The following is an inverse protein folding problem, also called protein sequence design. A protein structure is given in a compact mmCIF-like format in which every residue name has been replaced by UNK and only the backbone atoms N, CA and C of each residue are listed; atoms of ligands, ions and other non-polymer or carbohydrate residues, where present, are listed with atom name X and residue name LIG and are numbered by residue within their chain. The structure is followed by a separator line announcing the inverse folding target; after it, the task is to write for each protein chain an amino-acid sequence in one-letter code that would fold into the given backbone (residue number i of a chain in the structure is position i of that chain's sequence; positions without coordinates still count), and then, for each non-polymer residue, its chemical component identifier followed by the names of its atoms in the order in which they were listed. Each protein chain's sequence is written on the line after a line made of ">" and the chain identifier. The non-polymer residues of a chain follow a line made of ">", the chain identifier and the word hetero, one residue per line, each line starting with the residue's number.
data_IF_853228998920
#
_entry.id   IF_853228998920
#
_cell.length_a   1.000
_cell.length_b   1.000
_cell.length_c   1.000
_cell.angle_alpha   90.00
_cell.angle_beta   90.00
_cell.angle_gamma   90.00
#
_symmetry.space_group_name_H-M   'P 1'
#
loop_
_entity.id
_entity.type
_entity.pdbx_description
1 polymer ?
#
# COMPACT_ATOMS: atom_id res chain seq x y z
N UNK A 1 5.99 -15.85 -4.28
CA UNK A 1 5.39 -14.29 -4.32
C UNK A 1 6.50 -13.39 -3.68
N UNK A 2 6.67 -12.50 -3.84
CA UNK A 2 7.22 -11.24 -3.27
C UNK A 2 6.63 -10.12 -3.15
N UNK A 3 6.81 -9.03 -2.22
CA UNK A 3 6.25 -7.92 -2.08
C UNK A 3 7.00 -6.61 -2.45
N UNK A 4 8.32 -6.68 -2.68
CA UNK A 4 9.39 -5.77 -2.51
C UNK A 4 9.93 -5.80 -4.74
N UNK A 5 9.10 -4.38 -4.87
CA UNK A 5 8.82 -3.93 -6.55
C UNK A 5 10.54 -4.09 -7.06
N UNK A 6 11.97 -3.91 -6.32
CA UNK A 6 13.29 -4.14 -7.00
C UNK A 6 13.43 -5.59 -7.13
N UNK A 7 13.18 -6.22 -6.03
CA UNK A 7 12.99 -8.14 -6.34
C UNK A 7 12.10 -8.51 -7.59
N UNK A 8 10.77 -7.76 -7.99
CA UNK A 8 9.97 -8.07 -9.01
C UNK A 8 11.01 -7.48 -10.29
N UNK A 9 11.15 -6.36 -10.40
CA UNK A 9 11.54 -5.76 -11.49
C UNK A 9 12.68 -7.06 -11.55
N UNK A 10 14.05 -7.50 -10.63
CA UNK A 10 14.62 -8.67 -11.44
C UNK A 10 14.18 -10.38 -12.06
N UNK A 11 12.91 -10.65 -11.33
CA UNK A 11 12.32 -11.89 -11.31
C UNK A 11 11.30 -11.99 -12.82
N UNK A 12 10.81 -10.48 -13.11
CA UNK A 12 9.95 -10.66 -14.27
C UNK A 12 10.45 -11.28 -15.47
N UNK A 13 11.52 -11.00 -15.91
CA UNK A 13 12.34 -11.70 -16.82
C UNK A 13 12.39 -12.86 -16.94
N UNK A 14 12.73 -13.43 -16.26
CA UNK A 14 12.68 -15.13 -15.62
C UNK A 14 10.93 -15.61 -15.81
N UNK A 15 9.75 -15.31 -15.06
CA UNK A 15 8.93 -15.71 -15.09
C UNK A 15 8.05 -15.81 -16.52
N UNK A 16 8.51 -14.64 -17.48
CA UNK A 16 7.82 -14.70 -18.78
C UNK A 16 8.96 -15.88 -19.90
N UNK A 17 10.73 -15.86 -19.69
CA UNK A 17 11.37 -17.20 -20.15
C UNK A 17 10.73 -18.30 -19.73
N UNK A 18 10.46 -19.01 -18.59
CA UNK A 18 10.46 -19.90 -18.07
C UNK A 18 8.81 -19.92 -18.14
N UNK A 19 7.82 -19.10 -18.43
CA UNK A 19 6.45 -19.16 -18.84
C UNK A 19 5.81 -19.86 -17.35
N UNK A 20 5.91 -19.10 -16.39
CA UNK A 20 5.50 -19.43 -14.92
C UNK A 20 4.74 -18.24 -14.49
N UNK A 21 3.87 -18.39 -14.05
CA UNK A 21 2.68 -17.42 -13.19
C UNK A 21 3.21 -16.84 -12.40
N UNK A 22 3.83 -15.55 -12.13
CA UNK A 22 4.65 -15.49 -11.04
C UNK A 22 3.32 -14.11 -10.04
N UNK A 23 3.05 -14.50 -9.20
CA UNK A 23 2.22 -13.31 -8.21
C UNK A 23 2.76 -12.69 -7.22
N UNK A 24 2.14 -11.75 -7.00
CA UNK A 24 2.30 -10.52 -6.23
C UNK A 24 1.86 -9.73 -5.69
N UNK A 25 2.15 -8.82 -4.66
CA UNK A 25 1.70 -8.21 -3.64
C UNK A 25 2.23 -6.61 -3.64
N UNK A 26 3.69 -6.51 -4.72
CA UNK A 26 3.94 -5.35 -4.94
C UNK A 26 3.50 -4.54 -6.06
N UNK A 27 3.11 -3.36 -4.78
CA UNK A 27 2.50 -2.03 -5.12
C UNK A 27 2.76 -1.37 -6.86
N UNK A 28 4.41 -1.80 -6.87
CA UNK A 28 5.09 -1.00 -8.18
C UNK A 28 4.18 -0.94 -9.52
N UNK A 29 3.72 0.72 -9.90
CA UNK A 29 2.94 0.30 -11.45
C UNK A 29 3.39 -0.21 -12.50
N UNK A 30 5.09 -0.06 -12.35
CA UNK A 30 6.14 -0.60 -13.74
C UNK A 30 5.56 -1.91 -13.66
N UNK A 31 5.36 -2.65 -12.85
CA UNK A 31 5.37 -4.53 -12.64
C UNK A 31 4.37 -4.55 -14.06
N UNK A 32 3.19 -4.36 -13.61
CA UNK A 32 2.05 -4.84 -14.49
C UNK A 32 1.88 -4.04 -15.98
N UNK A 33 2.26 -2.24 -15.98
CA UNK A 33 2.97 -1.52 -17.48
C UNK A 33 3.70 -2.36 -18.27
N UNK A 34 4.67 -3.71 -17.41
CA UNK A 34 5.73 -4.20 -18.68
C UNK A 34 4.71 -4.96 -19.73
N UNK A 35 3.71 -4.97 -19.84
CA UNK A 35 3.03 -5.98 -20.69
C UNK A 35 3.34 -7.19 -20.43
N UNK A 36 4.17 -8.12 -19.16
CA UNK A 36 4.29 -9.80 -19.30
C UNK A 36 3.21 -10.01 -18.79
N UNK A 37 2.52 -10.85 -19.44
CA UNK A 37 1.64 -11.74 -19.55
C UNK A 37 1.78 -12.63 -18.08
N UNK A 38 2.40 -13.11 -17.47
CA UNK A 38 3.05 -13.68 -16.30
C UNK A 38 3.03 -13.10 -14.66
N UNK A 39 2.68 -12.16 -14.85
CA UNK A 39 2.28 -11.35 -13.73
C UNK A 39 1.11 -11.25 -13.61
N UNK A 40 1.10 -11.62 -11.71
CA UNK A 40 -0.81 -11.70 -11.45
C UNK A 40 -0.25 -10.58 -10.22
N UNK A 41 -1.13 -9.13 -9.62
CA UNK A 41 -1.17 -8.97 -8.80
C UNK A 41 -2.42 -8.80 -7.85
N UNK A 42 -2.15 -8.88 -6.40
CA UNK A 42 -3.06 -8.99 -5.76
C UNK A 42 -3.37 -8.10 -4.93
N UNK A 43 -2.82 -7.18 -4.86
CA UNK A 43 -2.79 -5.75 -4.42
C UNK A 43 -3.15 -4.71 -5.20
N UNK A 44 -4.09 -3.58 -5.02
CA UNK A 44 -3.97 -2.69 -6.10
C UNK A 44 -2.85 -2.12 -6.50
N UNK A 45 -2.69 -1.35 -7.94
CA UNK A 45 -1.70 -0.99 -8.28
C UNK A 45 -1.73 0.63 -7.88
N UNK A 46 -0.20 0.66 -7.69
CA UNK A 46 0.06 2.37 -6.93
C UNK A 46 -0.56 3.08 -7.62
N UNK A 47 -0.66 3.04 -9.21
CA UNK A 47 -1.36 4.25 -10.08
C UNK A 47 -2.92 4.60 -9.47
N UNK A 48 -3.37 3.83 -9.15
CA UNK A 48 -4.75 3.30 -8.32
C UNK A 48 -4.82 3.84 -6.63
N UNK A 49 -4.10 3.48 -6.14
CA UNK A 49 -4.07 3.59 -4.68
C UNK A 49 -3.49 4.91 -4.38
N UNK A 50 -2.79 5.27 -5.41
CA UNK A 50 -2.11 6.68 -5.02
C UNK A 50 -3.14 8.33 -5.50
N UNK A 51 -3.26 7.42 -6.36
CA UNK A 51 -5.19 8.66 -6.70
C UNK A 51 -5.54 8.77 -5.03
N UNK A 52 -6.67 7.34 -4.51
CA UNK A 52 -6.72 7.70 -3.39
C UNK A 52 -6.18 8.35 -2.58
N UNK A 53 -4.82 8.72 -2.04
CA UNK A 53 -4.01 8.91 -1.60
C UNK A 53 -4.39 10.16 -1.16
N UNK A 54 -3.60 10.32 -2.79
CA UNK A 54 -3.59 12.10 -2.59
C UNK A 54 -5.00 12.51 -3.08
N UNK A 55 -6.26 12.09 -3.08
CA UNK A 55 -7.80 12.64 -3.52
C UNK A 55 -8.23 12.51 -1.52
N UNK A 56 -7.63 11.76 -0.79
CA UNK A 56 -8.35 11.95 0.47
C UNK A 56 -7.51 12.99 1.03
N UNK A 57 -5.74 13.49 1.17
CA UNK A 57 -5.28 14.55 1.53
C UNK A 57 -5.75 15.84 0.80
N UNK A 58 -6.86 16.21 -0.41
CA UNK A 58 -7.29 17.47 -0.80
C UNK A 58 -8.32 17.67 -0.76
N UNK A 59 -8.89 16.81 -0.41
CA UNK A 59 -10.65 16.63 -0.85
C UNK A 59 -11.37 16.15 0.74
N UNK A 60 -10.61 15.08 1.23
CA UNK A 60 -11.36 14.91 2.78
C UNK A 60 -10.30 15.74 3.54
N UNK A 61 -8.84 15.85 3.75
CA UNK A 61 -8.22 16.50 4.82
C UNK A 61 -8.49 17.91 4.73
N UNK A 62 -8.53 18.34 3.01
CA UNK A 62 -8.64 19.72 2.71
C UNK A 62 -7.42 20.39 3.16
N UNK A 63 -6.59 19.40 2.89
CA UNK A 63 -5.17 20.38 3.09
C UNK A 63 -4.23 20.74 1.31
N UNK A 64 -3.67 21.64 1.35
CA UNK A 64 -3.25 22.11 0.42
C UNK A 64 -1.61 22.22 -0.16
N UNK A 65 -0.84 22.43 1.78
CA UNK A 65 0.35 22.90 1.54
C UNK A 65 1.56 21.34 1.84
N UNK A 66 1.32 20.25 0.94
CA UNK A 66 2.03 19.31 1.37
C UNK A 66 3.65 18.99 1.20
N UNK A 67 4.24 18.56 2.12
CA UNK A 67 5.77 18.23 2.09
C UNK A 67 5.79 16.49 1.30
N UNK A 68 5.78 16.74 0.17
CA UNK A 68 5.88 15.54 -0.61
C UNK A 68 6.72 14.51 -0.21
N UNK A 69 7.37 13.22 0.41
CA UNK A 69 8.53 12.13 0.58
C UNK A 69 8.61 11.25 0.41
N UNK A 70 9.46 10.55 -0.48
CA UNK A 70 9.88 9.40 -0.24
C UNK A 70 11.14 9.02 -0.76
N UNK A 71 11.62 7.36 -0.59
CA UNK A 71 12.74 7.03 -0.43
C UNK A 71 13.13 6.57 -1.83
N UNK A 72 14.82 6.49 -1.97
CA UNK A 72 15.48 5.84 -3.57
C UNK A 72 14.83 4.80 -3.75
N UNK A 73 14.08 4.17 -3.02
CA UNK A 73 13.93 2.54 -3.65
C UNK A 73 13.47 2.83 -5.01
N UNK A 74 12.88 1.85 -5.56
CA UNK A 74 12.15 1.76 -6.71
C UNK A 74 10.67 1.92 -6.48
N UNK A 75 9.87 1.15 -5.58
CA UNK A 75 8.90 1.63 -4.87
C UNK A 75 8.77 2.85 -4.43
N UNK A 76 9.35 3.48 -4.04
CA UNK A 76 9.30 5.17 -3.16
C UNK A 76 9.67 5.91 -4.13
N UNK A 77 10.59 5.96 -5.55
CA UNK A 77 10.37 6.43 -6.76
C UNK A 77 9.39 6.49 -6.52
N UNK A 78 8.69 5.10 -7.34
CA UNK A 78 7.14 5.45 -8.35
C UNK A 78 6.55 5.89 -8.13
N UNK A 79 6.15 5.71 -6.51
CA UNK A 79 5.10 6.16 -5.70
C UNK A 79 5.15 8.03 -5.45
N UNK A 80 6.41 8.53 -5.44
CA UNK A 80 6.60 9.70 -5.56
C UNK A 80 5.92 10.26 -6.68
N UNK A 81 6.35 10.02 -7.81
CA UNK A 81 5.91 10.57 -9.80
C UNK A 81 4.55 10.49 -9.65
N UNK A 82 3.94 9.23 -9.29
CA UNK A 82 2.24 8.97 -9.24
C UNK A 82 2.09 10.29 -8.46
N UNK A 83 2.59 10.49 -7.06
CA UNK A 83 1.78 11.10 -6.22
C UNK A 83 1.97 12.88 -6.53
N UNK A 84 2.90 13.18 -7.67
CA UNK A 84 3.21 14.59 -8.10
C UNK A 84 2.05 14.62 -9.20
N UNK A 85 2.14 13.60 -10.06
CA UNK A 85 1.26 13.64 -11.36
C UNK A 85 -0.19 13.72 -10.55
N UNK A 86 -0.76 12.93 -9.59
CA UNK A 86 -2.10 12.83 -8.84
C UNK A 86 -2.62 14.38 -8.54
N UNK A 87 -1.58 15.26 -7.50
CA UNK A 87 -1.40 16.05 -6.91
C UNK A 87 -1.60 17.25 -7.89
N UNK A 88 -1.22 17.45 -8.98
CA UNK A 88 -1.35 18.11 -9.93
C UNK A 88 -2.26 18.09 -11.08
N UNK A 89 -3.18 16.96 -11.16
CA UNK A 89 -4.79 16.88 -11.68
C UNK A 89 -5.38 16.83 -10.68
N UNK A 90 -5.58 17.47 -9.34
CA UNK A 90 -6.01 17.77 -8.64
C UNK A 90 -5.96 19.32 -8.19
N UNK A 91 -5.20 20.35 -9.22
CA UNK A 91 -4.96 21.47 -8.78
C UNK A 91 -3.88 21.87 -7.90
N UNK A 92 -3.13 21.11 -7.17
CA UNK A 92 -2.20 21.62 -5.92
C UNK A 92 -0.97 20.81 -6.43
N UNK A 93 0.14 21.40 -6.06
CA UNK A 93 1.46 21.45 -5.80
C UNK A 93 1.94 21.16 -4.61
N UNK A 94 2.91 20.58 -4.48
CA UNK A 94 3.99 20.03 -3.24
C UNK A 94 4.56 21.43 -2.44
N UNK A 95 4.43 22.32 -1.21
CA UNK A 95 5.25 23.01 -1.18
C UNK A 95 6.88 22.84 -0.70
N UNK A 96 6.76 21.20 -0.56
CA UNK A 96 8.15 20.79 -0.42
C UNK A 96 8.17 19.54 -0.80
N UNK A 97 9.14 18.68 -1.42
CA UNK A 97 9.63 17.53 -2.33
C UNK A 97 10.74 16.65 -1.65
N UNK A 98 11.48 15.74 -1.30
CA UNK A 98 12.26 15.12 -0.98
C UNK A 98 11.94 13.37 -1.70
N UNK A 99 13.16 13.08 -2.38
CA UNK A 99 12.82 11.52 -3.11
C UNK A 99 14.25 11.13 -3.04
N UNK A 100 14.95 12.11 -1.78
CA UNK A 100 16.25 11.04 -1.94
C UNK A 100 17.22 10.69 -0.41
N UNK A 101 16.01 10.21 0.28
CA UNK A 101 16.11 9.14 2.04
C UNK A 101 16.39 7.91 1.27
N UNK A 102 18.29 7.93 1.79
CA UNK A 102 18.54 5.93 1.57
C UNK A 102 17.41 5.08 3.08
N UNK A 103 17.18 4.23 2.68
CA UNK A 103 16.22 3.31 3.59
C UNK A 103 17.06 2.80 4.83
N UNK A 104 18.70 2.76 5.30
CA UNK A 104 19.15 2.73 5.92
C UNK A 104 19.26 4.42 6.67
N UNK A 105 19.14 5.24 6.56
CA UNK A 105 18.78 6.52 6.90
C UNK A 105 18.79 6.63 8.48
N UNK A 106 19.29 7.36 9.65
CA UNK A 106 19.23 6.97 10.91
C UNK A 106 18.63 8.28 11.43
N UNK A 107 18.48 9.24 10.89
CA UNK A 107 18.52 10.61 11.18
C UNK A 107 17.81 11.58 10.65
N UNK A 108 16.11 12.09 10.55
CA UNK A 108 15.38 12.50 10.17
C UNK A 108 15.52 13.96 10.28
N UNK A 109 15.87 14.63 11.48
CA UNK A 109 15.94 15.41 11.84
C UNK A 109 15.84 16.91 11.02
N UNK A 110 16.92 16.96 9.92
CA UNK A 110 17.59 17.21 9.24
C UNK A 110 16.49 18.01 7.53
N UNK A 111 15.91 16.55 7.67
CA UNK A 111 14.83 16.56 6.42
C UNK A 111 13.45 17.41 7.11
N UNK A 112 13.17 17.68 8.53
CA UNK A 112 12.02 17.63 9.40
C UNK A 112 12.00 18.79 9.84
N UNK A 113 13.15 19.67 9.44
CA UNK A 113 13.76 21.12 9.58
C UNK A 113 13.25 21.73 8.17
N UNK A 114 13.63 21.37 7.48
CA UNK A 114 13.46 22.14 6.00
C UNK A 114 11.54 21.49 6.18
N UNK A 115 10.72 20.28 6.10
CA UNK A 115 8.98 20.51 6.00
C UNK A 115 8.95 21.63 7.09
N UNK A 116 9.12 21.58 8.32
CA UNK A 116 8.55 22.79 9.21
C UNK A 116 9.15 24.30 8.20
N UNK A 117 10.52 24.70 7.99
CA UNK A 117 10.60 25.86 7.28
C UNK A 117 9.98 25.79 5.95
N UNK A 118 9.10 25.20 5.41
CA UNK A 118 8.72 24.88 3.41
C UNK A 118 6.94 25.59 4.15
N UNK A 119 6.42 25.60 5.47
CA UNK A 119 5.33 25.60 6.09
C UNK A 119 4.01 24.77 5.62
N UNK A 120 4.79 23.79 5.42
CA UNK A 120 3.23 22.30 5.01
C UNK A 120 2.48 21.74 6.15
N UNK A 121 1.65 21.81 5.89
CA UNK A 121 0.15 21.83 6.52
C UNK A 121 -0.31 20.52 6.47
N UNK A 122 0.52 19.46 5.75
CA UNK A 122 0.70 18.00 5.85
C UNK A 122 1.79 17.05 5.29
N UNK A 123 1.94 15.64 5.59
CA UNK A 123 3.33 15.75 5.26
C UNK A 123 2.47 13.88 4.97
N UNK A 124 3.24 14.01 2.75
CA UNK A 124 2.57 12.65 2.42
C UNK A 124 4.06 12.17 2.03
N UNK A 125 3.99 10.85 2.70
CA UNK A 125 5.20 10.02 2.97
C UNK A 125 4.50 8.54 2.09
N UNK A 126 5.64 8.08 1.17
CA UNK A 126 6.28 7.29 0.35
C UNK A 126 7.26 6.46 0.30
N UNK A 127 7.25 5.84 1.49
CA UNK A 127 8.84 4.60 1.74
C UNK A 127 8.55 3.54 2.00
N UNK A 128 9.56 2.80 2.30
CA UNK A 128 9.62 1.19 2.93
C UNK A 128 9.26 1.57 4.37
N UNK A 129 9.58 0.31 5.34
CA UNK A 129 8.92 0.62 6.37
C UNK A 129 9.82 1.05 7.34
N UNK A 130 11.20 0.94 7.30
CA UNK A 130 12.36 1.71 8.16
C UNK A 130 12.47 3.41 8.02
N UNK A 131 12.34 3.82 6.63
CA UNK A 131 12.58 5.54 7.01
C UNK A 131 11.22 6.04 6.74
N UNK A 132 10.25 4.92 7.03
CA UNK A 132 8.45 5.78 7.11
C UNK A 132 8.53 5.43 8.89
N UNK A 133 9.13 4.52 9.49
CA UNK A 133 8.92 4.36 11.25
C UNK A 133 9.88 5.55 11.66
N UNK A 134 10.84 5.82 11.06
CA UNK A 134 12.02 6.76 11.65
C UNK A 134 11.06 8.08 11.60
N UNK A 135 10.56 8.96 10.39
CA UNK A 135 10.19 10.04 10.10
C UNK A 135 8.96 10.26 11.30
N UNK A 136 8.13 9.09 11.53
CA UNK A 136 6.59 9.22 11.93
C UNK A 136 7.25 9.08 13.41
N UNK A 137 8.00 8.83 13.86
CA UNK A 137 8.36 8.82 15.33
C UNK A 137 9.42 10.78 15.50
N UNK A 138 10.45 10.59 14.56
CA UNK A 138 11.07 11.69 14.57
C UNK A 138 9.87 13.11 14.76
N UNK A 139 9.19 13.23 13.83
CA UNK A 139 8.22 14.41 13.71
C UNK A 139 7.56 14.90 15.19
N UNK A 140 7.25 13.81 16.20
CA UNK A 140 7.02 14.51 17.31
C UNK A 140 8.04 14.96 18.22
N UNK A 141 9.02 14.89 17.99
CA UNK A 141 10.23 14.95 18.52
C UNK A 141 10.47 16.28 18.21
N UNK A 142 10.21 17.02 16.88
CA UNK A 142 10.44 18.16 16.01
C UNK A 142 9.44 19.31 16.73
N UNK A 143 8.51 19.26 17.26
CA UNK A 143 7.30 20.11 17.75
C UNK A 143 6.61 20.22 16.49
N UNK A 144 6.60 19.47 15.57
CA UNK A 144 5.83 19.79 13.85
C UNK A 144 4.66 18.89 13.98
N UNK A 145 3.73 19.71 14.84
CA UNK A 145 2.27 18.98 14.92
C UNK A 145 1.56 19.39 13.42
N UNK A 146 1.66 18.34 12.64
CA UNK A 146 0.88 18.06 11.08
C UNK A 146 0.43 16.51 11.22
N UNK A 147 -0.85 16.15 10.67
CA UNK A 147 -0.83 14.90 9.95
C UNK A 147 0.15 14.82 8.85
N UNK A 148 0.35 12.89 9.29
CA UNK A 148 1.11 12.13 8.33
C UNK A 148 0.13 10.95 7.63
N UNK A 149 0.21 11.16 5.87
CA UNK A 149 -0.53 10.28 5.23
C UNK A 149 0.78 9.56 4.82
N UNK A 150 0.40 8.16 5.39
CA UNK A 150 1.86 7.36 4.75
C UNK A 150 1.42 6.34 3.60
N UNK A 151 2.48 5.63 3.26
CA UNK A 151 1.97 4.65 2.02
C UNK A 151 1.69 3.50 3.17
N UNK A 152 1.22 1.88 2.28
CA UNK A 152 0.90 0.78 3.09
C UNK A 152 1.96 -0.04 4.09
N UNK A 153 3.12 0.24 3.71
CA UNK A 153 4.21 0.36 4.68
C UNK A 153 4.17 0.21 6.28
N UNK A 154 3.29 1.30 6.55
CA UNK A 154 3.12 1.95 8.41
C UNK A 154 2.14 0.61 8.65
N UNK A 155 1.53 0.02 8.31
CA UNK A 155 0.30 -0.56 8.49
C UNK A 155 0.91 -2.38 8.83
N UNK A 156 1.94 -2.54 8.41
CA UNK A 156 2.67 -3.45 8.72
C UNK A 156 2.70 -4.22 10.38
N UNK A 157 2.28 -5.22 10.68
CA UNK A 157 2.66 -5.35 11.96
C UNK A 157 3.92 -5.05 12.92
N UNK A 158 5.27 -5.71 11.80
CA UNK A 158 6.59 -5.13 12.69
C UNK A 158 6.41 -3.58 12.58
N UNK A 159 6.19 -2.11 11.65
CA UNK A 159 6.10 -1.66 12.08
C UNK A 159 5.41 -0.56 13.30
N UNK A 160 3.45 -1.00 13.08
CA UNK A 160 2.94 -0.70 13.98
C UNK A 160 3.57 -0.99 15.43
N UNK A 161 3.79 -2.25 16.04
CA UNK A 161 4.33 -2.20 16.96
C UNK A 161 5.90 -1.87 17.84
N UNK A 162 6.22 -1.16 16.35
CA UNK A 162 7.15 -0.14 17.21
C UNK A 162 6.89 0.82 17.87
N UNK A 163 5.27 1.46 17.41
CA UNK A 163 4.78 2.72 18.39
C UNK A 163 4.09 2.74 19.58
N UNK A 164 4.32 2.91 20.51
CA UNK A 164 3.01 3.60 21.44
C UNK A 164 1.97 3.81 20.72
N UNK A 165 0.57 3.63 21.60
CA UNK A 165 -0.40 4.07 20.73
C UNK A 165 -0.84 5.75 21.08
N UNK A 166 -0.51 6.26 21.55
CA UNK A 166 -0.27 8.11 21.02
C UNK A 166 0.75 8.16 20.08
N UNK A 167 1.58 7.36 20.08
CA UNK A 167 2.43 7.93 19.07
C UNK A 167 1.86 8.16 17.04
N UNK A 168 0.69 6.98 17.29
CA UNK A 168 0.24 7.13 15.83
C UNK A 168 -1.04 8.07 16.01
N UNK A 169 -1.58 9.10 16.97
CA UNK A 169 -2.09 9.64 16.85
C UNK A 169 -2.09 10.91 16.05
N UNK A 170 -3.27 11.05 14.91
CA UNK A 170 -3.29 11.84 13.74
C UNK A 170 -2.10 11.38 12.44
N UNK A 171 -1.85 9.91 12.54
CA UNK A 171 -1.34 9.05 11.42
C UNK A 171 -2.33 8.02 10.71
N UNK A 172 -2.30 8.54 9.26
CA UNK A 172 -3.37 7.67 8.39
C UNK A 172 -2.52 7.31 7.28
N UNK A 173 -2.92 6.49 6.48
CA UNK A 173 -2.38 6.00 5.51
C UNK A 173 -3.20 5.31 4.60
N UNK A 174 -2.55 4.79 3.59
CA UNK A 174 -3.36 4.40 2.62
C UNK A 174 -2.92 2.54 2.68
N UNK A 175 -3.96 1.78 2.55
CA UNK A 175 -4.01 0.20 2.46
C UNK A 175 -4.63 -0.28 0.97
N UNK A 176 -4.69 -1.41 1.00
CA UNK A 176 -5.18 -2.39 0.07
C UNK A 176 -6.56 -2.68 1.13
N UNK A 177 -6.49 -3.08 2.02
CA UNK A 177 -7.29 -3.79 2.68
C UNK A 177 -6.83 -3.68 4.31
N UNK A 178 -7.68 -3.63 5.25
CA UNK A 178 -7.66 -3.81 7.25
C UNK A 178 -7.95 -4.84 7.80
N UNK A 179 -7.58 -5.89 7.59
CA UNK A 179 -8.20 -7.23 8.39
C UNK A 179 -8.11 -6.88 9.62
N UNK A 180 -7.00 -6.37 10.35
CA UNK A 180 -7.12 -6.29 11.47
C UNK A 180 -8.50 -5.47 12.12
N UNK A 181 -9.45 -4.67 11.43
CA UNK A 181 -10.15 -3.70 11.90
C UNK A 181 -11.41 -4.92 11.80
N UNK A 182 -11.43 -5.43 11.15
CA UNK A 182 -12.73 -6.92 11.40
C UNK A 182 -13.92 -6.20 10.75
N UNK A 183 -13.91 -5.78 9.72
CA UNK A 183 -15.14 -5.32 9.40
C UNK A 183 -16.44 -6.20 9.22
N UNK A 184 -16.20 -7.17 8.47
CA UNK A 184 -16.77 -8.14 8.09
C UNK A 184 -16.93 -9.63 8.87
N UNK A 185 -18.11 -10.37 8.70
CA UNK A 185 -17.30 -11.75 9.19
C UNK A 185 -16.57 -12.76 8.92
N UNK A 186 -16.31 -12.63 7.07
CA UNK A 186 -15.14 -13.34 6.96
C UNK A 186 -13.95 -12.65 7.51
N UNK A 187 -13.67 -11.22 6.98
CA UNK A 187 -12.50 -10.61 7.92
C UNK A 187 -12.24 -10.78 9.08
N UNK A 188 -12.75 -11.06 10.30
CA UNK A 188 -13.03 -11.34 11.67
C UNK A 188 -12.50 -12.73 11.62
N UNK A 189 -13.17 -13.64 10.23
CA UNK A 189 -12.87 -15.30 10.94
C UNK A 189 -11.38 -15.51 10.47
N UNK A 190 -11.33 -15.12 9.35
CA UNK A 190 -9.46 -15.08 9.04
C UNK A 190 -8.93 -14.33 9.70
N UNK A 191 -9.29 -13.05 10.37
CA UNK A 191 -7.82 -12.38 10.82
C UNK A 191 -7.74 -12.73 12.53
N UNK A 192 -9.46 -13.44 13.14
CA UNK A 192 -8.80 -14.30 14.20
C UNK A 192 -7.85 -15.44 14.32
N UNK A 193 -8.26 -16.47 13.36
CA UNK A 193 -7.64 -17.49 12.82
C UNK A 193 -5.63 -16.96 12.35
N UNK A 194 -5.73 -16.25 11.96
CA UNK A 194 -4.30 -15.47 11.54
C UNK A 194 -3.47 -15.35 12.85
N UNK A 195 -4.13 -14.09 13.85
CA UNK A 195 -4.02 -14.24 15.35
C UNK A 195 -3.69 -15.26 16.43
N UNK A 196 -4.94 -15.66 16.23
CA UNK A 196 -4.35 -17.36 17.01
C UNK A 196 -2.71 -18.29 16.39
N UNK A 197 -2.83 -18.16 14.83
CA UNK A 197 -1.77 -19.07 14.53
C UNK A 197 -0.22 -18.49 14.38
N UNK A 198 -0.15 -16.54 14.28
CA UNK A 198 1.32 -16.20 14.22
C UNK A 198 1.10 -15.85 15.67
N UNK A 199 0.16 -15.21 16.47
CA UNK A 199 0.40 -14.78 17.41
C UNK A 199 0.44 -12.72 17.45
N UNK A 200 0.11 -12.37 16.49
CA UNK A 200 0.78 -10.90 15.32
C UNK A 200 -0.76 -10.34 15.04
N UNK A 201 -1.21 -9.37 14.70
CA UNK A 201 -2.05 -8.81 13.87
C UNK A 201 -2.13 -9.09 12.41
N UNK A 202 -2.92 -9.51 11.95
CA UNK A 202 -2.75 -9.73 10.46
C UNK A 202 -2.93 -8.12 9.79
N UNK A 203 -1.80 -7.78 8.19
CA UNK A 203 -2.44 -6.51 7.69
C UNK A 203 -3.00 -7.16 6.26
N UNK A 204 -2.95 -6.16 5.40
CA UNK A 204 -3.74 -5.91 4.15
C UNK A 204 -2.63 -6.76 3.21
N UNK A 205 -1.68 -6.78 3.38
CA UNK A 205 -0.38 -7.36 2.59
C UNK A 205 -0.73 -9.28 2.58
N UNK A 206 -0.76 -9.64 4.10
CA UNK A 206 -0.78 -10.70 4.69
C UNK A 206 -2.05 -11.46 3.81
N UNK A 207 -3.21 -10.64 4.01
CA UNK A 207 -5.00 -11.29 3.15
C UNK A 207 -4.68 -10.91 1.91
N UNK A 208 -4.08 -9.97 0.98
CA UNK A 208 -3.75 -10.20 -0.43
C UNK A 208 -2.90 -11.52 -1.01
N UNK A 209 -2.07 -12.01 -0.33
CA UNK A 209 -1.11 -12.96 0.17
C UNK A 209 -2.00 -13.83 -0.02
N UNK A 210 -2.57 -14.22 0.60
CA UNK A 210 -3.65 -15.70 1.46
C UNK A 210 -4.83 -15.16 0.02
N UNK A 211 -5.34 -14.28 -0.18
CA UNK A 211 -6.13 -14.62 -1.70
C UNK A 211 -5.74 -15.05 -2.74
N UNK A 212 -4.27 -14.06 -2.73
CA UNK A 212 -3.95 -14.86 -4.55
C UNK A 212 -3.76 -16.14 -4.26
N UNK A 213 -2.65 -17.11 -3.01
CA UNK A 213 -2.97 -18.14 -3.21
C UNK A 213 -3.75 -19.07 -3.67
N UNK A 214 -5.23 -18.83 -2.61
CA UNK A 214 -6.55 -19.37 -2.65
C UNK A 214 -7.25 -19.08 -4.10
N UNK A 215 -6.74 -18.24 -4.79
CA UNK A 215 -7.62 -18.34 -6.05
C UNK A 215 -6.32 -19.23 -6.82
N UNK A 216 -5.30 -19.01 -6.77
CA UNK A 216 -4.43 -19.88 -7.76
C UNK A 216 -4.63 -21.80 -7.21
N UNK A 217 -5.22 -22.18 -6.02
CA UNK A 217 -5.39 -23.31 -5.53
C UNK A 217 -6.93 -23.52 -6.49
N UNK A 218 -8.12 -22.30 -5.97
CA UNK A 218 -8.77 -22.51 -6.71
C UNK A 218 -8.82 -23.34 -8.22
N UNK A 219 -8.02 -22.51 -8.86
CA UNK A 219 -8.23 -22.10 -10.41
C UNK A 219 -7.73 -23.60 -11.00
N UNK A 220 -6.61 -24.49 -10.00
CA UNK A 220 -5.99 -25.23 -10.16
C UNK A 220 -6.54 -26.98 -9.92
N UNK A 221 -7.89 -26.41 -8.86
CA UNK A 221 -8.64 -27.45 -8.69
C UNK A 221 -9.71 -27.81 -9.50
N UNK A 222 -10.23 -26.55 -10.31
CA UNK A 222 -11.35 -26.09 -10.97
C UNK A 222 -10.33 -26.90 -12.69
N UNK A 223 -9.50 -27.70 -12.51
CA UNK A 223 -9.01 -28.01 -13.77
C UNK A 223 -7.39 -26.75 -14.30
N UNK A 224 -6.91 -26.02 -14.00
CA UNK A 224 -5.64 -25.55 -14.28
C UNK A 224 -4.23 -26.41 -14.03
N UNK A 225 -3.93 -27.72 -14.89
CA UNK A 225 -2.89 -28.37 -14.62
C UNK A 225 -1.50 -27.97 -14.83
N UNK A 226 -1.11 -26.92 -15.83
CA UNK A 226 -0.16 -26.59 -15.92
C UNK A 226 0.14 -24.74 -16.15
N UNK A 227 1.30 -24.51 -16.19
CA UNK A 227 1.53 -23.25 -15.77
C UNK A 227 0.57 -22.06 -16.68
N UNK A 228 0.51 -22.52 -17.85
CA UNK A 228 -0.25 -22.02 -19.17
C UNK A 228 -1.41 -22.07 -18.77
N UNK A 229 -2.03 -22.94 -18.28
CA UNK A 229 -3.61 -23.12 -17.76
C UNK A 229 -3.77 -22.14 -16.54
N UNK A 230 -2.97 -22.08 -15.69
CA UNK A 230 -3.43 -21.50 -14.71
C UNK A 230 -2.91 -19.84 -14.68
N UNK A 231 -1.97 -19.72 -16.27
CA UNK A 231 -2.13 -18.36 -16.33
C UNK A 231 -3.21 -17.58 -17.49
N UNK A 232 -3.82 -18.64 -17.84
CA UNK A 232 -5.04 -18.55 -18.88
C UNK A 232 -5.90 -17.93 -17.80
N UNK A 233 -6.26 -18.83 -16.66
CA UNK A 233 -7.19 -18.84 -15.82
C UNK A 233 -7.23 -17.12 -14.56
N UNK A 234 -6.01 -17.18 -14.59
CA UNK A 234 -6.14 -16.09 -13.30
C UNK A 234 -6.36 -14.69 -14.77
N UNK A 235 -6.00 -14.25 -15.93
CA UNK A 235 -6.34 -13.74 -16.40
C UNK A 235 -7.61 -13.37 -16.93
N UNK A 236 -8.40 -14.69 -17.05
CA UNK A 236 -9.81 -14.76 -17.43
C UNK A 236 -10.54 -14.56 -16.05
N UNK A 237 -10.55 -15.93 -14.98
CA UNK A 237 -11.84 -15.81 -13.95
C UNK A 237 -11.80 -14.87 -12.88
N UNK A 238 -12.63 -14.73 -12.39
CA UNK A 238 -13.16 -13.70 -11.02
C UNK A 238 -13.30 -14.77 -10.38
N UNK A 239 -12.38 -14.01 -8.63
CA UNK A 239 -12.76 -14.98 -7.71
C UNK A 239 -12.69 -14.22 -6.53
N UNK A 240 -14.27 -14.57 -5.46
CA UNK A 240 -14.26 -13.73 -4.04
C UNK A 240 -13.64 -14.05 -2.91
N UNK A 241 -12.20 -13.41 -2.74
CA UNK A 241 -11.26 -13.64 -1.63
C UNK A 241 -12.49 -13.39 -0.31
N UNK A 242 -11.47 -13.07 0.67
CA UNK A 242 -11.98 -12.30 1.78
C UNK A 242 -11.96 -11.49 1.73
N UNK A 243 -10.29 -10.40 1.33
CA UNK A 243 -10.36 -8.93 1.29
C UNK A 243 -11.74 -8.43 0.62
N UNK A 244 -11.39 -9.11 -0.96
CA UNK A 244 -12.25 -8.51 -2.03
C UNK A 244 -12.61 -9.27 -3.20
N UNK A 245 -13.25 -9.02 -4.23
CA UNK A 245 -13.33 -9.27 -5.51
C UNK A 245 -12.27 -9.25 -6.27
N UNK A 246 -11.33 -10.70 -6.81
CA UNK A 246 -10.05 -10.16 -7.77
C UNK A 246 -10.94 -10.32 -9.28
N UNK A 247 -10.21 -9.61 -9.94
CA UNK A 247 -10.87 -9.58 -11.58
C UNK A 247 -9.72 -8.91 -12.28
N UNK A 248 -9.15 -9.62 -13.06
CA UNK A 248 -8.19 -9.36 -14.07
C UNK A 248 -8.58 -7.85 -15.38
N UNK A 249 -7.79 -6.60 -15.02
CA UNK A 249 -7.67 -5.73 -16.10
C UNK A 249 -7.02 -5.62 -17.20
N UNK A 250 -6.95 -7.12 -17.39
CA UNK A 250 -6.20 -7.63 -18.88
C UNK A 250 -4.74 -7.41 -18.87
N UNK A 251 -4.33 -6.96 -18.25
CA UNK A 251 -2.63 -6.58 -17.91
C UNK A 251 -1.90 -6.90 -16.49
N UNK A 252 -2.89 -7.77 -15.97
CA UNK A 252 -1.98 -8.56 -14.53
C UNK A 252 -2.68 -8.23 -13.36
N UNK A 253 -3.27 -7.14 -13.05
CA UNK A 253 -3.85 -6.40 -11.79
C UNK A 253 -5.29 -6.85 -11.72
N UNK A 254 -5.40 -7.60 -10.31
CA UNK A 254 -6.55 -8.15 -10.12
C UNK A 254 -7.24 -7.30 -8.70
N UNK A 255 -6.88 -6.96 -8.01
CA UNK A 255 -7.51 -6.55 -7.20
C UNK A 255 -7.43 -4.48 -7.32
N UNK A 256 -8.37 -3.84 -6.90
CA UNK A 256 -8.66 -2.41 -7.57
C UNK A 256 -8.99 -1.41 -6.37
N UNK A 257 -9.81 -1.78 -5.33
CA UNK A 257 -10.14 -1.23 -4.12
C UNK A 257 -8.89 -0.84 -3.10
N UNK A 258 -8.91 0.22 -2.57
CA UNK A 258 -8.22 1.16 -1.39
C UNK A 258 -8.91 1.40 -0.72
N UNK A 259 -8.03 1.40 0.90
CA UNK A 259 -8.72 2.07 1.95
C UNK A 259 -8.04 2.71 2.74
N UNK A 260 -9.00 4.24 2.92
CA UNK A 260 -7.68 4.91 3.86
C UNK A 260 -7.95 4.46 5.61
N UNK A 261 -6.71 4.19 6.44
CA UNK A 261 -7.28 4.13 7.42
C UNK A 261 -6.37 5.32 8.61
N UNK A 262 -7.01 5.77 9.69
CA UNK A 262 -5.84 6.20 10.64
C UNK A 262 -6.19 5.76 12.07
N UNK A 263 -4.95 6.16 12.91
CA UNK A 263 -5.02 6.09 14.34
C UNK A 263 -5.43 7.11 15.18
N UNK A 264 -5.97 6.76 16.68
CA UNK A 264 -7.01 7.95 17.22
C UNK A 264 -5.40 8.01 18.26
N UNK A 265 -4.73 7.25 18.43
CA UNK A 265 -4.08 7.02 19.53
C UNK A 265 -4.37 6.42 20.77
N UNK A 266 -5.31 5.47 20.47
CA UNK A 266 -6.17 4.79 21.50
C UNK A 266 -5.44 3.32 21.56
N UNK A 267 -5.30 2.75 19.97
CA UNK A 267 -4.91 1.71 19.64
C UNK A 267 -3.71 1.35 18.58
N UNK A 268 -3.32 0.56 18.55
CA UNK A 268 -2.36 0.45 17.34
C UNK A 268 -3.30 -0.37 16.02
N UNK A 269 -4.54 -0.73 16.44
CA UNK A 269 -5.50 -1.01 15.45
C UNK A 269 -5.65 0.10 14.72
N UNK A 270 -6.02 0.71 13.41
CA UNK A 270 -6.25 1.85 12.78
C UNK A 270 -8.15 1.04 12.27
N UNK A 271 -8.45 2.38 12.35
CA UNK A 271 -9.85 2.74 12.03
C UNK A 271 -9.69 3.27 10.26
N UNK A 272 -11.12 2.30 9.52
CA UNK A 272 -11.24 2.86 8.51
C UNK A 272 -11.45 4.36 8.12
N UNK A 273 -11.55 5.15 7.72
CA UNK A 273 -11.91 6.30 7.73
C UNK A 273 -11.98 6.92 5.93
N UNK A 274 -12.17 6.05 4.53
CA UNK A 274 -12.28 6.45 3.58
C UNK A 274 -12.13 5.05 2.68
N UNK A 275 -12.88 4.82 1.80
CA UNK A 275 -12.83 3.98 1.20
C UNK A 275 -12.80 4.20 -0.79
N UNK A 276 -12.15 3.62 -1.54
CA UNK A 276 -12.14 3.86 -2.46
C UNK A 276 -12.59 2.40 -3.45
N UNK A 277 -13.08 2.40 -4.75
CA UNK A 277 -13.18 1.64 -6.11
C UNK A 277 -12.70 2.51 -6.84
N UNK A 278 -11.54 1.99 -7.22
CA UNK A 278 -10.45 2.75 -7.94
C UNK A 278 -10.50 3.89 -7.72
N UNK A 279 -10.43 4.93 -8.73
CA UNK A 279 -11.44 6.37 -8.55
C UNK A 279 -11.95 6.93 -7.39
N UNK A 280 -13.15 6.43 -6.89
CA UNK A 280 -14.50 6.84 -6.71
C UNK A 280 -14.42 6.56 -5.20
N UNK A 281 -14.48 7.58 -4.55
CA UNK A 281 -14.93 7.61 -2.88
C UNK A 281 -16.32 6.44 -2.73
N UNK A 282 -16.52 5.72 -1.98
CA UNK A 282 -17.29 4.92 -1.86
C UNK A 282 -17.77 4.59 -0.41
N UNK A 283 -16.85 5.47 0.80
CA UNK A 283 -17.25 5.74 2.18
C UNK A 283 -16.59 6.43 2.44
N UNK A 284 -16.85 7.93 3.84
CA UNK A 284 -16.56 8.63 3.95
C UNK A 284 -16.93 8.82 5.36
#
# INVERSE_FOLDING_TARGET
>A
MTVFGTEMVAMMPIAAEYKVPLLTISGLAKITESSNPYIFRFLPNDREIKVAHARYVVEVMKKTKIALISDTTAYGQGGFALLQEDFAKLGTKPVFEDNSIAPDTKDMSPLLAKVKASGADVIVLHAVSTPMTLITKQIKSTGLNIPIVNSSSIVEPTATALFEPAELAGVCAETPSAPEARTTPAIKAWADAYLKRFGIEPDGLALGQYDGVMMALTLMSKGAKTAEDLRAALQKESYQGVAMTYKSNGHGDLAHDAEIVCWDGTSRIPKIVAQYAGDQLVLK
#
